data_IF_106001134555
#
_entry.id   IF_106001134555
#
_cell.length_a   1.000
_cell.length_b   1.000
_cell.length_c   1.000
_cell.angle_alpha   90.00
_cell.angle_beta   90.00
_cell.angle_gamma   90.00
#
_symmetry.space_group_name_H-M   'P 1'
#
loop_
_entity.id
_entity.type
_entity.pdbx_description
1 polymer ?
#
# COMPACT_ATOMS: atom_id res chain seq x y z
N UNK A 1 -19.88 10.96 22.84
CA UNK A 1 -19.17 10.40 21.97
C UNK A 1 -20.24 10.98 20.55
N UNK A 2 -20.23 12.35 19.96
CA UNK A 2 -21.15 12.23 18.94
C UNK A 2 -21.12 11.53 17.85
N UNK A 3 -22.24 11.02 16.99
CA UNK A 3 -22.17 9.99 16.25
C UNK A 3 -21.54 9.97 15.13
N UNK A 4 -21.71 11.77 14.44
CA UNK A 4 -20.74 12.27 13.69
C UNK A 4 -19.14 11.83 14.17
N UNK A 5 -18.47 11.71 14.92
CA UNK A 5 -17.28 11.45 15.26
C UNK A 5 -17.12 9.45 14.86
N UNK A 6 -18.35 8.83 15.45
CA UNK A 6 -18.16 7.67 15.48
C UNK A 6 -18.22 7.22 13.95
N UNK A 7 -18.91 7.75 13.24
CA UNK A 7 -18.79 7.26 11.78
C UNK A 7 -17.24 8.28 11.01
N UNK A 8 -16.98 9.01 11.61
CA UNK A 8 -15.82 9.37 11.06
C UNK A 8 -14.41 8.75 11.19
N UNK A 9 -14.87 8.23 12.39
CA UNK A 9 -13.41 7.31 12.78
C UNK A 9 -13.91 5.81 12.24
N UNK A 10 -14.96 5.29 12.23
CA UNK A 10 -15.42 4.00 11.28
C UNK A 10 -14.43 3.71 9.87
N UNK A 11 -14.70 5.56 9.30
CA UNK A 11 -14.50 5.49 7.71
C UNK A 11 -12.66 5.21 7.99
N UNK A 12 -12.28 6.17 8.71
CA UNK A 12 -10.68 6.14 8.77
C UNK A 12 -10.04 4.43 9.08
N UNK A 13 -10.82 3.74 9.66
CA UNK A 13 -10.46 2.72 10.15
C UNK A 13 -10.78 1.59 8.70
N UNK A 14 -11.54 1.80 8.50
CA UNK A 14 -12.13 1.36 6.94
C UNK A 14 -10.71 1.13 5.69
N UNK A 15 -10.56 2.57 5.73
CA UNK A 15 -9.53 3.24 5.06
C UNK A 15 -7.63 2.74 5.15
N UNK A 16 -7.54 2.41 6.39
CA UNK A 16 -6.29 1.92 6.97
C UNK A 16 -5.86 0.85 5.97
N UNK A 17 -6.10 -0.40 5.78
CA UNK A 17 -6.02 -1.40 4.96
C UNK A 17 -5.55 -1.00 3.68
N UNK A 18 -6.17 -0.38 2.45
CA UNK A 18 -5.71 0.39 1.56
C UNK A 18 -4.76 1.27 1.48
N UNK A 19 -4.36 2.24 2.43
CA UNK A 19 -2.89 2.94 2.67
C UNK A 19 -1.74 1.58 3.26
N UNK A 20 -2.23 0.85 3.59
CA UNK A 20 -0.71 -0.16 4.34
C UNK A 20 -0.53 -0.94 3.09
N UNK A 21 -1.61 -1.17 2.12
CA UNK A 21 -1.49 -1.81 0.95
C UNK A 21 -0.62 -0.65 0.01
N UNK A 22 -0.80 0.65 -0.23
CA UNK A 22 -0.25 1.45 -1.26
C UNK A 22 1.07 1.52 -0.71
N UNK A 23 1.20 2.07 0.94
CA UNK A 23 2.46 1.83 1.37
C UNK A 23 3.89 0.78 0.91
N UNK A 24 2.84 -0.51 1.35
CA UNK A 24 3.85 -1.98 0.86
C UNK A 24 4.17 -1.87 -0.70
N UNK A 25 3.14 -1.37 -1.71
CA UNK A 25 3.92 -1.60 -2.71
C UNK A 25 4.97 -0.42 -3.38
N UNK A 26 4.60 0.86 -2.58
CA UNK A 26 5.48 1.80 -2.67
C UNK A 26 6.96 1.39 -2.32
N UNK A 27 6.67 0.29 -0.92
CA UNK A 27 8.13 0.38 -0.05
C UNK A 27 9.03 -0.94 -1.25
N UNK A 28 8.33 -1.87 -1.59
CA UNK A 28 9.12 -2.94 -2.36
C UNK A 28 9.18 -2.40 -3.81
N UNK A 29 8.27 -1.32 -4.57
CA UNK A 29 9.51 -0.66 -5.35
C UNK A 29 10.74 0.01 -5.18
N UNK A 30 10.90 1.10 -3.67
CA UNK A 30 11.86 1.50 -3.54
C UNK A 30 12.66 0.26 -3.37
N UNK A 31 13.23 -0.91 -2.56
CA UNK A 31 13.81 -1.69 -2.96
C UNK A 31 14.10 -2.60 -4.01
N UNK A 32 13.17 -1.83 -5.39
CA UNK A 32 13.79 -2.65 -6.72
C UNK A 32 13.12 -3.63 -7.17
N UNK A 33 11.70 -3.98 -7.07
CA UNK A 33 11.05 -5.20 -6.57
C UNK A 33 9.60 -4.42 -7.72
N UNK A 34 9.17 -5.19 -8.03
CA UNK A 34 7.97 -4.84 -9.23
C UNK A 34 7.03 -5.68 -9.00
N UNK A 35 5.83 -6.15 -8.33
CA UNK A 35 4.81 -6.99 -8.08
C UNK A 35 4.33 -7.02 -10.23
N UNK A 36 4.13 -8.14 -10.54
CA UNK A 36 3.74 -8.77 -12.05
C UNK A 36 2.77 -9.59 -11.65
N UNK A 37 1.41 -9.27 -11.46
CA UNK A 37 0.37 -10.39 -11.24
C UNK A 37 0.58 -10.56 -9.27
N UNK A 38 1.06 -11.81 -8.99
CA UNK A 38 1.16 -12.16 -8.14
C UNK A 38 2.79 -12.26 -7.63
N UNK A 39 3.69 -12.68 -8.52
CA UNK A 39 5.18 -12.57 -8.63
C UNK A 39 5.86 -11.10 -7.76
N UNK A 40 6.79 -11.48 -7.24
CA UNK A 40 7.99 -10.27 -6.27
C UNK A 40 9.13 -10.12 -8.05
N UNK A 41 9.33 -9.51 -8.55
CA UNK A 41 10.50 -9.43 -9.80
C UNK A 41 11.19 -8.35 -9.19
N UNK A 42 12.30 -8.65 -9.57
CA UNK A 42 13.27 -7.71 -9.39
C UNK A 42 13.74 -7.00 -10.24
N UNK A 43 13.71 -5.66 -10.29
CA UNK A 43 13.58 -4.51 -11.45
C UNK A 43 15.35 -5.03 -11.25
N UNK A 44 15.88 -5.74 -12.39
CA UNK A 44 17.49 -5.59 -12.47
C UNK A 44 17.34 -4.43 -13.39
N UNK A 45 18.20 -3.00 -12.80
CA UNK A 45 18.50 -2.16 -13.97
C UNK A 45 19.49 -3.22 -14.54
N UNK A 46 18.91 -3.64 -15.72
CA UNK A 46 19.90 -3.82 -16.87
C UNK A 46 20.54 -2.58 -17.39
N UNK A 47 21.41 -1.94 -16.48
CA UNK A 47 22.62 -1.12 -16.99
C UNK A 47 23.65 -1.99 -17.99
N UNK A 48 23.51 -0.93 -19.16
CA UNK A 48 23.74 -1.92 -20.36
C UNK A 48 24.97 -0.45 -20.92
#
# INVERSE_FOLDING_TARGET
>A
MNIIFKVMLLIFILLLPEIIKFARIQHMKKLGYRYEGEELVRIQEKNN
#
